data_IF_606952550443
#
_entry.id   IF_606952550443
#
_cell.length_a   1.000
_cell.length_b   1.000
_cell.length_c   1.000
_cell.angle_alpha   90.00
_cell.angle_beta   90.00
_cell.angle_gamma   90.00
#
_symmetry.space_group_name_H-M   'P 1'
#
loop_
_entity.id
_entity.type
_entity.pdbx_description
1 polymer ?
#
# COMPACT_ATOMS: atom_id res chain seq x y z
N UNK A 1 -18.21 21.59 -16.46
CA UNK A 1 -17.72 22.60 -16.35
C UNK A 1 -18.07 23.32 -18.01
N UNK A 2 -19.34 24.36 -17.65
CA UNK A 2 -19.59 24.56 -19.18
C UNK A 2 -18.88 26.00 -19.41
N UNK A 3 -18.43 26.32 -20.70
CA UNK A 3 -18.24 27.45 -21.29
C UNK A 3 -18.70 28.72 -22.33
N UNK A 4 -18.27 29.70 -22.25
CA UNK A 4 -18.85 30.75 -23.30
C UNK A 4 -17.87 30.57 -24.11
N UNK A 5 -18.34 31.51 -25.86
CA UNK A 5 -17.06 31.60 -26.86
C UNK A 5 -16.05 32.47 -26.37
N UNK A 6 -15.80 32.99 -24.87
CA UNK A 6 -14.40 33.69 -24.64
C UNK A 6 -14.02 32.81 -23.90
N UNK A 7 -14.46 32.03 -23.86
CA UNK A 7 -13.31 30.39 -23.13
C UNK A 7 -13.70 30.95 -21.18
N UNK A 8 -15.22 31.75 -20.95
CA UNK A 8 -15.17 31.96 -19.58
C UNK A 8 -15.98 31.02 -18.71
N UNK A 9 -15.48 30.31 -17.98
CA UNK A 9 -16.63 29.57 -17.19
C UNK A 9 -17.65 29.95 -16.93
N UNK A 10 -19.03 29.48 -17.45
CA UNK A 10 -20.48 30.43 -17.45
C UNK A 10 -21.52 29.16 -16.45
N UNK A 11 -21.27 28.09 -16.57
CA UNK A 11 -21.35 26.86 -15.13
C UNK A 11 -20.68 26.44 -14.61
N UNK A 12 -20.75 26.46 -13.49
CA UNK A 12 -20.29 25.40 -12.49
C UNK A 12 -21.73 24.39 -11.69
N UNK A 13 -21.46 22.92 -11.84
CA UNK A 13 -22.38 22.16 -10.97
C UNK A 13 -20.88 21.80 -9.71
N UNK A 14 -21.48 22.43 -8.40
CA UNK A 14 -20.41 21.63 -7.53
C UNK A 14 -20.75 20.33 -7.22
N UNK A 15 -19.90 19.64 -7.03
CA UNK A 15 -19.49 18.25 -6.40
C UNK A 15 -20.27 18.30 -5.65
N UNK A 16 -21.05 17.20 -4.99
CA UNK A 16 -21.82 17.15 -4.01
C UNK A 16 -20.58 17.00 -2.70
N UNK A 17 -21.07 17.71 -1.32
CA UNK A 17 -19.91 18.04 -0.49
C UNK A 17 -20.52 16.75 0.25
N UNK A 18 -19.48 16.05 0.89
CA UNK A 18 -19.84 14.89 1.51
C UNK A 18 -20.66 15.15 3.10
N UNK A 19 -21.47 14.65 3.23
CA UNK A 19 -22.80 15.12 4.47
C UNK A 19 -21.63 14.49 5.90
N UNK A 20 -22.08 14.48 6.95
CA UNK A 20 -21.71 14.40 8.14
C UNK A 20 -21.35 12.76 8.26
N UNK A 21 -22.05 11.90 7.46
CA UNK A 21 -21.79 10.51 7.67
C UNK A 21 -20.55 10.30 7.15
N UNK A 22 -20.44 10.69 6.08
CA UNK A 22 -19.38 10.35 4.89
C UNK A 22 -18.12 10.66 5.58
N UNK A 23 -17.82 12.19 6.06
CA UNK A 23 -17.15 12.27 6.76
C UNK A 23 -16.25 11.74 7.65
N UNK A 24 -17.30 11.27 8.25
CA UNK A 24 -17.32 10.37 9.75
C UNK A 24 -16.56 8.98 9.29
N UNK A 25 -17.01 8.54 8.34
CA UNK A 25 -16.46 7.23 7.84
C UNK A 25 -14.98 7.42 7.19
N UNK A 26 -14.85 8.52 6.49
CA UNK A 26 -13.54 8.87 5.86
C UNK A 26 -12.58 8.98 7.56
N UNK A 27 -12.87 9.84 8.34
CA UNK A 27 -11.98 9.85 8.98
C UNK A 27 -11.48 8.22 10.55
N UNK A 28 -12.81 7.70 10.50
CA UNK A 28 -12.68 6.27 11.04
C UNK A 28 -11.65 5.28 9.95
N UNK A 29 -11.54 5.42 9.13
CA UNK A 29 -10.86 4.93 7.69
C UNK A 29 -9.16 5.07 8.00
N UNK A 30 -9.15 6.51 8.26
CA UNK A 30 -7.59 6.88 8.67
C UNK A 30 -7.44 6.32 9.98
N UNK A 31 -8.65 6.40 10.81
CA UNK A 31 -8.17 5.93 12.15
C UNK A 31 -7.23 4.34 12.19
N UNK A 32 -8.40 3.70 11.43
CA UNK A 32 -7.51 1.99 11.34
C UNK A 32 -6.79 1.56 10.17
N UNK A 33 -6.58 2.56 9.17
CA UNK A 33 -5.24 2.64 8.22
C UNK A 33 -4.03 2.44 9.10
N UNK A 34 -4.07 4.05 9.96
CA UNK A 34 -2.90 4.09 10.99
C UNK A 34 -2.37 3.28 12.26
N UNK A 35 -3.15 1.79 12.00
CA UNK A 35 -3.37 0.85 13.39
C UNK A 35 -2.30 -0.41 11.85
N UNK A 36 -2.56 -0.19 10.82
CA UNK A 36 -2.05 -1.13 10.03
C UNK A 36 -0.56 -0.82 9.87
N UNK A 37 0.12 -1.63 8.99
CA UNK A 37 2.00 -1.95 8.50
C UNK A 37 1.90 -1.33 7.44
N UNK A 38 2.56 -0.23 7.55
CA UNK A 38 2.27 0.40 6.17
C UNK A 38 3.46 -0.50 4.95
N UNK A 39 4.15 -1.59 5.28
CA UNK A 39 4.64 -1.69 4.52
C UNK A 39 3.88 -3.08 3.66
N UNK A 40 2.96 -4.00 4.55
CA UNK A 40 1.86 -4.80 4.10
C UNK A 40 0.74 -5.23 4.22
N UNK A 41 0.35 -3.53 5.08
CA UNK A 41 -1.21 -3.65 5.60
C UNK A 41 -1.87 -4.83 6.43
N UNK A 42 -1.30 -5.16 7.06
CA UNK A 42 -1.29 -6.11 8.42
C UNK A 42 -1.26 -5.78 9.07
N UNK A 43 -2.29 -5.88 10.64
CA UNK A 43 -1.92 -5.41 11.69
C UNK A 43 -0.47 -5.64 12.14
N UNK A 44 0.45 -4.48 13.34
CA UNK A 44 1.37 -4.70 13.37
C UNK A 44 1.47 -5.49 14.29
N UNK A 45 0.65 -5.88 14.96
CA UNK A 45 1.05 -7.20 16.45
C UNK A 45 1.49 -8.25 15.73
N UNK A 46 0.44 -8.80 14.14
CA UNK A 46 0.87 -9.73 13.71
C UNK A 46 1.91 -9.99 12.56
N UNK A 47 2.57 -8.59 12.05
CA UNK A 47 3.54 -8.88 11.07
C UNK A 47 5.09 -8.66 11.44
N UNK A 48 4.75 -7.85 12.57
CA UNK A 48 6.50 -7.73 13.32
C UNK A 48 5.78 -8.20 14.95
N UNK A 49 5.29 -9.49 14.91
CA UNK A 49 5.72 -10.85 15.98
C UNK A 49 7.05 -11.06 16.47
N UNK A 50 7.53 -10.86 17.72
CA UNK A 50 8.63 -10.62 18.45
C UNK A 50 8.39 -12.70 19.06
N UNK A 51 7.85 -13.15 18.83
CA UNK A 51 7.43 -14.39 19.26
C UNK A 51 7.79 -15.36 17.89
N UNK A 52 8.12 -14.76 16.77
CA UNK A 52 8.20 -15.09 15.48
C UNK A 52 9.93 -15.74 15.39
N UNK A 53 10.86 -16.66 15.75
CA UNK A 53 12.05 -16.67 15.93
C UNK A 53 12.72 -16.73 14.14
N UNK A 54 12.61 -15.28 13.62
CA UNK A 54 13.53 -15.10 12.93
C UNK A 54 14.83 -14.54 13.03
N UNK A 55 15.56 -15.39 11.96
CA UNK A 55 17.29 -14.80 12.28
C UNK A 55 17.55 -13.71 11.72
N UNK A 56 16.29 -12.84 11.70
CA UNK A 56 16.24 -11.45 11.42
C UNK A 56 15.64 -10.85 12.35
N UNK A 57 15.76 -10.71 13.40
CA UNK A 57 15.16 -9.99 14.55
C UNK A 57 16.34 -9.12 14.50
N UNK A 58 15.52 -7.27 14.78
CA UNK A 58 16.85 -6.57 14.90
C UNK A 58 16.22 -5.26 15.93
N UNK A 59 17.12 -4.65 16.70
CA UNK A 59 16.68 -3.72 17.28
C UNK A 59 15.48 -2.61 16.74
N UNK A 60 15.35 -2.56 15.41
CA UNK A 60 14.15 -1.35 14.98
C UNK A 60 13.16 -2.86 14.51
N UNK A 61 12.21 -2.64 14.64
CA UNK A 61 10.72 -3.26 14.06
C UNK A 61 10.78 -3.98 12.81
N UNK A 62 11.33 -4.58 11.71
CA UNK A 62 10.87 -4.97 10.80
C UNK A 62 9.44 -5.62 10.76
N UNK A 63 8.98 -5.47 9.27
CA UNK A 63 7.68 -6.04 8.82
C UNK A 63 8.23 -7.57 8.25
N UNK A 64 7.76 -8.51 9.27
CA UNK A 64 8.86 -9.89 8.96
C UNK A 64 7.76 -10.41 7.43
N UNK A 65 6.23 -10.06 7.29
CA UNK A 65 5.51 -10.77 6.44
C UNK A 65 5.95 -10.06 4.88
N UNK A 66 6.73 -8.38 5.09
CA UNK A 66 7.73 -7.97 3.75
C UNK A 66 8.82 -9.04 3.20
N UNK A 67 9.53 -9.39 4.26
CA UNK A 67 10.63 -9.52 4.37
C UNK A 67 10.36 -11.74 3.80
N UNK A 68 9.56 -12.03 4.60
CA UNK A 68 10.20 -13.82 3.89
C UNK A 68 9.17 -13.54 2.45
N UNK A 69 8.32 -12.56 1.95
CA UNK A 69 7.61 -12.29 0.73
C UNK A 69 9.19 -11.86 -0.48
N UNK A 70 10.07 -11.12 0.25
CA UNK A 70 11.74 -11.25 -0.18
C UNK A 70 12.50 -12.01 -0.82
N UNK A 71 12.25 -12.84 0.65
CA UNK A 71 13.15 -13.81 0.14
C UNK A 71 12.57 -15.15 -0.81
N UNK A 72 11.20 -15.18 -0.77
CA UNK A 72 10.50 -15.94 -1.52
C UNK A 72 10.67 -15.49 -3.25
N UNK A 73 10.83 -14.27 -3.45
CA UNK A 73 10.95 -13.67 -4.85
C UNK A 73 12.40 -13.75 -4.71
N UNK A 74 13.09 -13.88 -3.97
CA UNK A 74 14.82 -13.65 -4.44
C UNK A 74 14.69 -15.42 -4.69
N UNK A 75 14.05 -16.16 -4.21
CA UNK A 75 14.07 -17.77 -4.56
C UNK A 75 13.30 -18.04 -5.76
N UNK A 76 12.38 -17.50 -6.06
CA UNK A 76 11.59 -17.51 -7.51
C UNK A 76 13.01 -17.22 -8.39
N UNK A 77 13.37 -16.56 -8.04
CA UNK A 77 14.16 -15.33 -9.53
C UNK A 77 15.39 -16.45 -10.26
N UNK A 78 15.88 -17.09 -8.78
CA UNK A 78 17.45 -17.82 -8.47
C UNK A 78 17.04 -19.41 -9.79
N UNK A 79 15.55 -20.01 -9.10
CA UNK A 79 15.05 -21.30 -10.42
C UNK A 79 14.79 -20.74 -11.47
N UNK A 80 14.18 -19.49 -11.64
CA UNK A 80 13.55 -19.25 -13.06
C UNK A 80 14.59 -18.66 -13.41
N UNK A 81 15.82 -18.36 -13.61
CA UNK A 81 16.74 -17.77 -14.06
C UNK A 81 17.08 -17.71 -15.37
N UNK A 82 16.23 -18.60 -16.31
CA UNK A 82 16.11 -18.76 -17.68
C UNK A 82 14.75 -17.83 -17.97
N UNK A 83 13.74 -16.99 -17.27
CA UNK A 83 13.03 -16.30 -17.81
C UNK A 83 13.51 -14.71 -18.50
N UNK A 84 12.86 -14.47 -18.77
CA UNK A 84 12.65 -12.68 -19.73
C UNK A 84 13.44 -11.85 -18.19
N UNK A 85 14.48 -11.11 -18.59
CA UNK A 85 15.07 -10.11 -17.26
C UNK A 85 13.60 -8.92 -16.72
N UNK A 86 12.76 -8.98 -18.00
CA UNK A 86 11.85 -7.79 -17.94
C UNK A 86 11.04 -8.43 -16.61
N UNK A 87 10.58 -9.97 -17.42
CA UNK A 87 9.57 -10.68 -16.22
C UNK A 87 10.40 -10.67 -15.13
N UNK A 88 10.81 -10.74 -14.44
CA UNK A 88 11.70 -11.32 -13.44
C UNK A 88 12.16 -9.27 -12.47
N UNK A 89 12.33 -8.59 -13.32
CA UNK A 89 11.94 -7.42 -13.11
C UNK A 89 10.84 -6.96 -12.66
N UNK A 90 9.66 -6.75 -13.17
CA UNK A 90 8.67 -6.14 -13.15
C UNK A 90 8.18 -7.10 -12.10
N UNK A 91 8.51 -8.31 -10.90
CA UNK A 91 7.63 -8.95 -9.93
C UNK A 91 8.05 -7.99 -8.90
N UNK A 92 7.22 -7.20 -7.76
CA UNK A 92 7.71 -6.70 -6.63
C UNK A 92 6.51 -7.65 -5.47
N UNK A 93 7.39 -7.14 -4.23
CA UNK A 93 6.55 -7.65 -3.08
C UNK A 93 5.73 -6.68 -2.28
N UNK A 94 5.52 -5.83 -2.66
CA UNK A 94 5.08 -4.18 -1.72
C UNK A 94 3.91 -4.11 -2.02
N UNK A 95 2.96 -3.36 -1.49
CA UNK A 95 1.99 -2.44 -1.91
C UNK A 95 2.40 -1.21 -2.48
N UNK A 96 2.63 -0.52 -3.64
CA UNK A 96 3.31 0.86 -3.65
C UNK A 96 2.25 1.65 -3.28
N UNK A 97 2.15 2.20 -1.71
CA UNK A 97 1.64 3.74 -1.22
C UNK A 97 1.42 4.57 -2.56
N UNK A 98 -0.05 4.76 -2.82
CA UNK A 98 -0.19 5.77 -3.66
C UNK A 98 0.45 7.17 -3.13
#
# INVERSE_FOLDING_TARGET
MERDGHRRITGYTPETEWDETEREWMLALDEYERTLCPRCGMPVSICHDELAPTKYASEVGVCQIDLMRRIGLEEYRKDHSAESATKLDSLTVGINPR
#
